data_IF_167533328440
#
_entry.id   IF_167533328440
#
_cell.length_a   1.000
_cell.length_b   1.000
_cell.length_c   1.000
_cell.angle_alpha   90.00
_cell.angle_beta   90.00
_cell.angle_gamma   90.00
#
_symmetry.space_group_name_H-M   'P 1'
#
loop_
_entity.id
_entity.type
_entity.pdbx_description
1 polymer ?
#
# COMPACT_ATOMS: atom_id res chain seq x y z
N UNK A 1 5.62 10.52 22.22
CA UNK A 1 5.86 9.34 21.78
C UNK A 1 6.04 9.32 20.52
N UNK A 2 6.21 10.59 19.37
CA UNK A 2 5.60 10.83 18.26
C UNK A 2 6.72 10.37 17.65
N UNK A 3 6.47 9.47 16.66
CA UNK A 3 6.96 8.49 15.73
C UNK A 3 7.45 9.68 14.40
N UNK A 4 8.63 9.87 14.12
CA UNK A 4 8.92 10.86 13.16
C UNK A 4 8.53 10.61 11.60
N UNK A 5 7.98 9.07 11.33
CA UNK A 5 6.89 9.21 10.45
C UNK A 5 5.47 10.15 10.11
N UNK A 6 6.13 10.91 8.76
CA UNK A 6 4.96 11.72 8.12
C UNK A 6 3.24 11.09 7.86
N UNK A 7 3.39 9.92 8.16
CA UNK A 7 2.52 8.93 7.29
C UNK A 7 2.13 8.00 8.50
N UNK A 8 0.81 7.80 8.51
CA UNK A 8 -0.12 6.56 9.54
C UNK A 8 -0.14 5.61 7.93
N UNK A 9 0.68 4.34 8.42
CA UNK A 9 0.73 2.74 7.88
C UNK A 9 -0.55 1.68 8.05
N UNK A 10 -1.22 1.55 6.97
CA UNK A 10 -2.07 0.92 7.76
C UNK A 10 -1.86 -0.55 6.87
N UNK A 11 -2.12 -1.62 7.23
CA UNK A 11 -2.22 -2.56 6.57
C UNK A 11 -3.02 -3.60 6.03
N UNK A 12 -3.32 -4.14 5.21
CA UNK A 12 -4.60 -4.31 4.14
C UNK A 12 -5.17 -6.37 4.81
N UNK A 13 -6.27 -6.67 5.74
CA UNK A 13 -6.36 -8.00 5.52
C UNK A 13 -6.57 -9.20 4.67
N UNK A 14 -6.73 -8.52 3.54
CA UNK A 14 -7.39 -9.79 2.80
C UNK A 14 -6.07 -9.84 1.54
N UNK A 15 -4.79 -9.28 1.66
CA UNK A 15 -4.14 -8.94 0.77
C UNK A 15 -2.34 -8.63 1.24
N UNK A 16 -1.79 -9.42 1.61
CA UNK A 16 -0.56 -9.73 2.18
C UNK A 16 0.19 -8.44 1.52
N UNK A 17 1.02 -7.57 2.50
CA UNK A 17 1.87 -6.79 1.61
C UNK A 17 1.42 -5.74 0.85
N UNK A 18 -0.32 -5.39 1.02
CA UNK A 18 -0.52 -4.49 0.60
C UNK A 18 -1.20 -3.26 2.10
N UNK A 19 -0.42 -2.17 1.58
CA UNK A 19 -0.34 -1.34 2.39
C UNK A 19 -1.60 0.16 1.81
N UNK A 20 -2.22 0.79 2.92
CA UNK A 20 -2.43 2.31 2.83
C UNK A 20 -1.73 3.27 3.58
N UNK A 21 -0.73 4.20 3.16
CA UNK A 21 -0.69 5.07 3.82
C UNK A 21 -1.39 6.37 4.10
N UNK A 22 -1.43 7.14 5.07
CA UNK A 22 -2.61 8.29 5.35
C UNK A 22 -1.42 9.40 5.70
N UNK A 23 -1.13 10.41 4.67
CA UNK A 23 -0.68 11.28 5.11
C UNK A 23 -1.49 12.23 6.35
N UNK A 24 -1.05 13.82 7.15
CA UNK A 24 -1.41 14.07 7.94
C UNK A 24 -2.39 15.03 7.49
N UNK A 25 -2.39 15.20 5.76
CA UNK A 25 -2.95 16.19 5.21
C UNK A 25 -4.23 15.65 4.80
N UNK A 26 -4.14 14.34 5.12
CA UNK A 26 -5.80 13.15 4.82
C UNK A 26 -5.13 12.56 3.09
N UNK A 27 -4.14 13.26 2.54
CA UNK A 27 -3.75 11.95 1.54
C UNK A 27 -3.47 10.80 1.92
N UNK A 28 -4.20 10.07 0.85
CA UNK A 28 -4.01 8.27 0.57
C UNK A 28 -3.50 7.84 -0.11
N UNK A 29 -2.68 7.03 0.03
CA UNK A 29 -1.98 6.37 -1.44
C UNK A 29 -1.82 4.77 -1.23
N UNK A 30 -1.57 3.90 -1.91
CA UNK A 30 -1.97 2.31 -2.17
C UNK A 30 -0.58 2.41 -2.03
N UNK A 31 0.12 1.25 -1.53
CA UNK A 31 1.44 0.68 -1.63
C UNK A 31 2.01 -0.85 -1.88
N UNK A 32 1.82 -1.49 -2.91
CA UNK A 32 2.36 -2.89 -2.40
C UNK A 32 4.08 -3.54 -1.98
N UNK A 33 3.79 -4.22 -1.12
CA UNK A 33 5.47 -4.20 -0.23
C UNK A 33 5.63 -5.68 -1.08
N UNK A 34 6.28 -6.53 -1.92
CA UNK A 34 6.20 -8.06 -2.01
C UNK A 34 8.37 -8.35 -2.19
N UNK A 35 8.18 -9.83 -2.36
CA UNK A 35 9.56 -10.19 -2.60
C UNK A 35 9.45 -10.60 -4.26
N UNK A 36 10.48 -10.54 -4.99
CA UNK A 36 10.61 -11.16 -5.87
C UNK A 36 12.42 -11.51 -6.27
N UNK A 37 12.74 -12.50 -6.29
CA UNK A 37 14.27 -13.43 -6.17
C UNK A 37 14.60 -13.18 -4.68
N UNK A 38 14.02 -13.12 -3.71
CA UNK A 38 14.74 -12.81 -2.84
C UNK A 38 14.94 -11.52 -2.38
N UNK A 39 14.67 -10.52 -3.35
CA UNK A 39 14.72 -8.85 -2.92
C UNK A 39 13.31 -8.51 -2.36
N UNK A 40 13.84 -7.47 -1.72
CA UNK A 40 12.46 -6.53 -1.03
C UNK A 40 12.65 -5.64 -2.27
N UNK A 41 11.35 -5.48 -2.61
CA UNK A 41 10.50 -4.68 -3.46
C UNK A 41 9.50 -3.61 -2.67
N UNK A 42 8.81 -2.97 -3.75
CA UNK A 42 7.75 -2.24 -3.44
C UNK A 42 7.07 -1.39 -4.76
N UNK A 43 5.85 -1.08 -4.63
CA UNK A 43 5.43 -0.90 -6.13
C UNK A 43 3.98 0.23 -5.17
N UNK A 44 4.32 1.45 -6.06
CA UNK A 44 2.93 2.41 -5.41
C UNK A 44 2.07 2.17 -6.67
N UNK A 45 0.70 1.97 -6.25
CA UNK A 45 -0.54 1.20 -7.18
C UNK A 45 -1.14 2.30 -6.94
N UNK A 46 -1.42 3.72 -6.20
CA UNK A 46 -2.34 4.39 -6.76
C UNK A 46 -2.26 5.31 -5.51
N UNK A 47 -3.53 6.36 -5.64
CA UNK A 47 -3.91 7.78 -4.96
C UNK A 47 -5.05 7.46 -4.64
N UNK A 48 -5.64 7.36 -3.37
CA UNK A 48 -7.28 7.49 -2.88
C UNK A 48 -7.75 9.46 -3.42
N UNK A 49 -8.54 9.72 -4.21
CA UNK A 49 -9.57 8.68 -4.69
C UNK A 49 -9.55 8.11 -6.10
N UNK A 50 -8.43 8.71 -6.56
CA UNK A 50 -8.41 8.39 -8.22
C UNK A 50 -8.05 6.48 -8.03
N UNK A 51 -7.93 5.26 -6.87
CA UNK A 51 -7.57 4.22 -6.78
C UNK A 51 -8.19 3.68 -5.45
N UNK A 52 -9.49 3.02 -5.85
CA UNK A 52 -10.54 2.75 -4.08
C UNK A 52 -9.70 1.34 -4.09
N UNK A 53 -9.99 0.97 -2.67
CA UNK A 53 -9.63 0.06 -2.04
C UNK A 53 -9.50 -1.32 -2.85
N UNK A 54 -10.71 -1.27 -3.76
CA UNK A 54 -11.27 -2.83 -4.16
C UNK A 54 -10.24 -2.95 -5.52
N UNK A 55 -10.07 -1.74 -6.18
CA UNK A 55 -9.13 -1.90 -7.22
C UNK A 55 -7.87 -2.03 -7.00
N UNK A 56 -7.13 -1.12 -5.28
CA UNK A 56 -5.93 -1.47 -5.20
C UNK A 56 -5.83 -2.86 -4.68
N UNK A 57 -6.58 -3.88 -4.13
CA UNK A 57 -6.84 -5.05 -3.80
C UNK A 57 -6.83 -6.64 -5.39
N UNK A 58 -7.57 -5.41 -6.66
CA UNK A 58 -7.24 -6.20 -7.60
C UNK A 58 -6.08 -6.15 -8.08
N UNK A 59 -4.94 -5.18 -7.79
CA UNK A 59 -3.66 -4.55 -8.76
C UNK A 59 -3.33 -5.42 -8.16
N UNK A 60 -3.16 -5.48 -6.71
CA UNK A 60 -1.96 -6.18 -5.62
C UNK A 60 -2.24 -7.79 -6.24
N UNK A 61 -3.20 -8.11 -5.75
CA UNK A 61 -3.34 -9.79 -6.38
C UNK A 61 -2.49 -10.32 -8.10
N UNK A 62 -2.62 -9.47 -9.06
CA UNK A 62 -1.77 -9.73 -10.12
C UNK A 62 -0.16 -9.75 -9.91
N UNK A 63 0.27 -9.07 -9.01
CA UNK A 63 1.30 -9.04 -8.29
C UNK A 63 2.39 -10.81 -7.87
N UNK A 64 1.24 -11.33 -7.28
CA UNK A 64 1.20 -12.83 -6.80
C UNK A 64 1.38 -13.99 -7.51
N UNK A 65 0.23 -13.82 -8.85
CA UNK A 65 0.79 -14.46 -9.59
C UNK A 65 1.94 -14.64 -10.75
#
# INVERSE_FOLDING_TARGET
>A
MDSPSTELEFSDTDVTGLKCLSGKTGSKRFLLRYQINGKKTSIAIGRFPDVDLSTARKIARQYYE
#
